data_IF_332935350956
#
_entry.id   IF_332935350956
#
_cell.length_a   1.000
_cell.length_b   1.000
_cell.length_c   1.000
_cell.angle_alpha   90.00
_cell.angle_beta   90.00
_cell.angle_gamma   90.00
#
_symmetry.space_group_name_H-M   'P 1'
#
loop_
_entity.id
_entity.type
_entity.pdbx_description
1 polymer ?
#
# COMPACT_ATOMS: atom_id res chain seq x y z
N UNK A 1 10.39 5.64 -5.63
CA UNK A 1 9.39 5.52 -5.66
C UNK A 1 8.72 5.68 -4.80
N UNK A 2 9.60 5.62 -3.25
CA UNK A 2 9.22 5.85 -2.10
C UNK A 2 9.00 7.59 -2.45
N UNK A 3 9.60 7.93 -2.52
CA UNK A 3 9.25 9.95 -2.39
C UNK A 3 8.06 10.02 -3.36
N UNK A 4 7.85 9.48 -4.03
CA UNK A 4 6.57 9.62 -4.96
C UNK A 4 5.15 9.15 -3.52
N UNK A 5 5.31 8.62 -3.19
CA UNK A 5 4.39 8.00 -1.90
C UNK A 5 4.27 8.80 -1.19
N UNK A 6 5.59 9.58 -0.37
CA UNK A 6 5.46 10.20 0.00
C UNK A 6 4.85 11.84 -0.29
N UNK A 7 4.95 11.76 -1.06
CA UNK A 7 4.84 13.19 -2.46
C UNK A 7 2.74 13.29 -2.03
N UNK A 8 2.24 12.03 -2.19
CA UNK A 8 1.03 11.52 -2.38
C UNK A 8 0.39 11.57 -1.00
N UNK A 9 1.15 10.88 -0.25
CA UNK A 9 0.11 10.65 1.47
C UNK A 9 0.68 12.31 2.10
N UNK A 10 1.57 12.94 1.59
CA UNK A 10 1.35 14.63 2.12
C UNK A 10 0.54 15.25 1.58
N UNK A 11 -0.42 15.57 0.98
CA UNK A 11 -1.95 15.77 -0.02
C UNK A 11 -2.83 15.80 1.46
N UNK A 12 -3.23 17.38 1.02
CA UNK A 12 -4.58 17.48 2.03
C UNK A 12 -5.30 16.62 2.09
N UNK A 13 -6.28 16.00 0.91
CA UNK A 13 -7.46 15.21 0.59
C UNK A 13 -6.65 13.64 1.70
N UNK A 14 -5.65 13.16 1.78
CA UNK A 14 -5.64 12.36 2.73
C UNK A 14 -5.57 12.19 3.90
N UNK A 15 -5.85 14.01 4.68
CA UNK A 15 -6.37 13.62 5.86
C UNK A 15 -7.54 13.82 5.89
N UNK A 16 -8.35 14.15 4.68
CA UNK A 16 -9.75 13.98 4.69
C UNK A 16 -10.28 12.69 4.61
N UNK A 17 -9.82 12.23 3.83
CA UNK A 17 -10.45 10.40 3.82
C UNK A 17 -10.06 9.75 4.82
N UNK A 18 -8.72 10.30 5.97
CA UNK A 18 -8.51 9.77 6.83
C UNK A 18 -9.75 10.20 7.76
N UNK A 19 -10.19 11.38 7.99
CA UNK A 19 -11.62 11.73 9.11
C UNK A 19 -12.84 11.40 8.31
N UNK A 20 -12.84 11.09 7.04
CA UNK A 20 -14.07 10.12 6.72
C UNK A 20 -14.16 8.39 7.16
N UNK A 21 -12.97 7.81 7.09
CA UNK A 21 -12.92 6.50 8.08
C UNK A 21 -13.03 6.55 9.00
N UNK A 22 -12.56 7.39 9.76
CA UNK A 22 -12.97 7.57 11.28
C UNK A 22 -14.51 8.18 11.74
N UNK A 23 -14.60 8.65 11.03
CA UNK A 23 -16.35 8.76 11.12
C UNK A 23 -16.99 7.82 10.55
N UNK A 24 -16.78 7.28 9.82
CA UNK A 24 -17.54 5.98 9.04
C UNK A 24 -17.34 4.83 10.21
N UNK A 25 -16.07 4.75 10.51
CA UNK A 25 -16.12 3.31 11.52
C UNK A 25 -16.54 3.94 13.29
N UNK A 26 -16.83 5.19 13.49
CA UNK A 26 -17.53 5.62 14.94
C UNK A 26 -18.82 5.70 14.35
N UNK A 27 -19.20 5.29 13.36
CA UNK A 27 -20.84 4.89 13.19
C UNK A 27 -21.86 6.42 12.88
N UNK A 28 -21.05 7.20 12.73
CA UNK A 28 -21.48 8.45 11.55
C UNK A 28 -22.09 8.24 10.65
N UNK A 29 -22.97 9.25 10.33
CA UNK A 29 -24.14 9.51 8.96
C UNK A 29 -22.70 10.20 8.41
N UNK A 30 -22.34 9.30 6.91
CA UNK A 30 -20.73 10.18 6.17
C UNK A 30 -21.61 10.04 4.42
N UNK A 31 -21.22 10.21 3.74
CA UNK A 31 -21.37 10.00 2.19
C UNK A 31 -20.53 8.24 2.32
N UNK A 32 -20.87 7.87 0.94
CA UNK A 32 -19.78 6.29 1.01
C UNK A 32 -19.11 6.14 0.47
N UNK A 33 -18.19 5.37 1.56
CA UNK A 33 -16.79 5.59 0.95
C UNK A 33 -16.99 4.08 0.74
N UNK A 34 -15.42 4.04 -0.95
CA UNK A 34 -15.24 3.19 -2.33
C UNK A 34 -13.88 2.89 -1.52
N UNK A 35 -13.59 1.46 -1.29
CA UNK A 35 -12.15 1.01 -1.38
C UNK A 35 -12.16 0.04 -2.03
N UNK A 36 -11.18 0.21 -3.25
CA UNK A 36 -10.51 -0.59 -4.15
C UNK A 36 -9.07 -1.32 -4.38
N UNK A 37 -9.14 -2.80 -4.01
CA UNK A 37 -8.46 -3.76 -4.26
C UNK A 37 -8.57 -4.36 -4.89
N UNK A 38 -7.86 -4.32 -6.50
CA UNK A 38 -8.05 -5.37 -7.52
C UNK A 38 -7.57 -7.07 -7.28
N UNK A 39 -6.50 -7.03 -6.10
CA UNK A 39 -6.45 -8.49 -5.29
C UNK A 39 -5.46 -9.07 -6.38
N UNK A 40 -5.77 -9.89 -6.73
CA UNK A 40 -4.96 -10.99 -8.24
C UNK A 40 -4.71 -10.00 -9.38
N UNK A 41 -5.70 -9.28 -9.49
CA UNK A 41 -5.54 -8.16 -10.66
C UNK A 41 -4.73 -7.13 -10.56
N UNK A 42 -3.93 -7.30 -9.44
CA UNK A 42 -2.55 -6.00 -9.39
C UNK A 42 -1.64 -6.57 -10.69
N UNK A 43 -1.57 -7.99 -10.82
CA UNK A 43 -0.67 -8.17 -12.37
C UNK A 43 -0.69 -7.86 -13.49
N UNK A 44 -2.28 -7.52 -13.74
CA UNK A 44 -2.50 -6.95 -14.98
C UNK A 44 -2.50 -5.41 -15.16
N UNK A 45 -2.62 -4.88 -13.76
CA UNK A 45 -2.08 -3.24 -13.91
C UNK A 45 -0.83 -3.05 -13.30
N UNK A 46 0.06 -3.81 -12.80
CA UNK A 46 1.42 -3.71 -12.64
C UNK A 46 2.07 -4.91 -13.36
N UNK A 47 2.38 -5.09 -14.82
CA UNK A 47 2.84 -6.09 -15.04
C UNK A 47 4.68 -6.60 -15.13
N UNK A 48 5.02 -7.73 -15.11
CA UNK A 48 6.12 -8.13 -14.57
C UNK A 48 7.40 -7.09 -15.38
N UNK A 49 6.70 -6.83 -16.91
CA UNK A 49 7.38 -6.42 -17.60
C UNK A 49 7.93 -4.67 -16.57
N UNK A 50 6.97 -3.65 -16.49
CA UNK A 50 7.28 -2.68 -15.41
C UNK A 50 8.23 -2.73 -14.35
N UNK A 51 8.93 -3.98 -14.23
CA UNK A 51 9.74 -4.22 -12.88
C UNK A 51 10.86 -3.57 -13.18
N UNK A 52 11.80 -2.88 -12.71
CA UNK A 52 13.10 -2.43 -12.40
C UNK A 52 14.00 -3.46 -11.80
N UNK A 53 13.43 -3.95 -10.26
CA UNK A 53 14.50 -4.57 -9.39
C UNK A 53 14.79 -5.73 -9.84
N UNK A 54 16.44 -6.07 -9.29
CA UNK A 54 16.59 -8.03 -9.11
C UNK A 54 16.17 -8.30 -8.39
N UNK A 55 15.93 -9.41 -8.28
CA UNK A 55 15.88 -10.49 -6.85
C UNK A 55 14.32 -10.51 -6.03
N UNK A 56 14.21 -11.44 -4.91
CA UNK A 56 12.94 -11.39 -4.97
C UNK A 56 12.63 -10.33 -3.83
N UNK A 57 12.84 -9.92 -3.11
CA UNK A 57 12.92 -9.36 -2.25
C UNK A 57 12.70 -7.74 -2.62
N UNK A 58 13.46 -7.28 -3.51
CA UNK A 58 13.38 -5.73 -4.18
C UNK A 58 12.30 -5.93 -4.81
N UNK A 59 11.98 -6.69 -5.88
CA UNK A 59 10.45 -6.72 -6.47
C UNK A 59 9.61 -6.93 -5.46
N UNK A 60 9.02 -7.43 -4.36
CA UNK A 60 8.15 -6.97 -3.68
C UNK A 60 8.42 -5.79 -2.92
N UNK A 61 9.42 -5.21 -2.73
CA UNK A 61 9.55 -3.55 -2.25
C UNK A 61 8.94 -2.79 -3.50
N UNK A 62 9.54 -3.17 -4.77
CA UNK A 62 9.01 -2.52 -6.09
C UNK A 62 7.62 -2.31 -5.93
N UNK A 63 7.32 -3.69 -6.54
CA UNK A 63 5.58 -3.78 -6.33
C UNK A 63 4.88 -2.83 -5.40
N UNK A 64 5.08 -3.51 -4.09
CA UNK A 64 4.25 -2.77 -3.19
C UNK A 64 4.17 -0.81 -2.94
N UNK A 65 5.32 -0.07 -3.69
CA UNK A 65 5.76 1.32 -3.91
C UNK A 65 4.47 1.37 -5.32
N UNK A 66 4.76 0.70 -6.37
CA UNK A 66 4.00 0.83 -7.86
C UNK A 66 2.36 0.66 -6.98
N UNK A 67 1.80 -0.27 -6.11
CA UNK A 67 0.79 -0.38 -6.13
C UNK A 67 -0.07 0.85 -5.19
N UNK A 68 0.82 1.42 -4.03
CA UNK A 68 0.32 2.81 -3.41
C UNK A 68 0.72 4.07 -4.25
N UNK A 69 1.41 3.93 -5.25
CA UNK A 69 1.78 4.76 -6.66
C UNK A 69 0.44 4.66 -7.37
N UNK A 70 -0.21 3.73 -7.73
CA UNK A 70 -1.47 3.68 -8.22
C UNK A 70 -2.92 3.66 -7.39
N UNK A 71 -2.69 3.36 -6.86
CA UNK A 71 -3.84 3.97 -5.71
C UNK A 71 -3.87 5.95 -5.07
N UNK A 72 -3.14 5.99 -5.04
CA UNK A 72 -2.81 7.53 -5.30
C UNK A 72 -3.13 8.14 -6.57
N UNK A 73 -2.42 8.10 -7.95
CA UNK A 73 -2.94 9.07 -8.39
C UNK A 73 -4.03 8.27 -9.77
N UNK A 74 -4.17 7.17 -9.69
CA UNK A 74 -5.62 6.39 -10.62
C UNK A 74 -6.57 5.58 -10.10
N UNK A 75 -6.49 5.33 -9.12
CA UNK A 75 -7.30 4.25 -8.50
C UNK A 75 -9.05 4.68 -8.12
N UNK A 76 -8.30 6.46 -7.76
CA UNK A 76 -9.48 6.69 -7.57
C UNK A 76 -10.74 6.96 -6.16
N UNK A 77 -10.19 6.39 -5.65
CA UNK A 77 -11.06 5.54 -4.18
C UNK A 77 -10.57 6.37 -2.80
N UNK A 78 -11.04 6.00 -1.74
CA UNK A 78 -11.24 6.34 -0.75
C UNK A 78 -9.64 5.68 0.17
N UNK A 79 -9.27 5.07 -0.18
CA UNK A 79 -7.90 4.51 0.51
C UNK A 79 -7.02 5.46 0.56
N UNK A 80 -6.62 5.96 1.65
CA UNK A 80 -5.95 6.74 2.36
C UNK A 80 -4.15 6.33 2.06
N UNK A 81 -3.26 7.02 1.68
CA UNK A 81 -1.71 7.19 1.32
C UNK A 81 -1.09 7.09 1.86
N UNK A 82 -1.07 5.98 2.79
CA UNK A 82 0.07 6.33 4.52
C UNK A 82 1.60 7.03 4.04
N UNK A 83 2.53 7.46 4.75
CA UNK A 83 3.79 8.40 4.41
C UNK A 83 4.37 6.89 5.59
N UNK A 84 4.23 5.10 5.47
CA UNK A 84 5.05 4.49 5.75
C UNK A 84 5.43 3.51 4.60
N UNK A 85 6.27 3.05 4.85
CA UNK A 85 7.16 1.67 4.04
C UNK A 85 6.94 0.40 5.42
N UNK A 86 6.07 -0.17 5.29
CA UNK A 86 6.31 -1.43 6.07
C UNK A 86 7.42 -2.44 5.53
N UNK A 87 8.44 -3.10 6.23
CA UNK A 87 9.12 -4.32 6.01
C UNK A 87 8.72 -5.52 7.14
N UNK A 88 8.40 -6.41 6.33
CA UNK A 88 8.27 -7.93 7.93
C UNK A 88 9.54 -7.96 8.32
N UNK A 89 9.40 -8.23 9.52
CA UNK A 89 10.28 -8.84 10.42
C UNK A 89 10.46 -10.36 10.42
N UNK A 90 12.12 -10.20 10.13
CA UNK A 90 12.96 -11.44 9.72
C UNK A 90 13.88 -11.69 10.94
N UNK A 91 13.07 -12.92 11.29
CA UNK A 91 14.12 -13.88 12.64
C UNK A 91 14.03 -14.95 11.49
N UNK A 92 15.85 -15.66 12.58
CA UNK A 92 16.41 -17.02 12.40
C UNK A 92 16.12 -18.00 13.31
N UNK A 93 15.41 -19.12 13.93
CA UNK A 93 15.05 -19.74 14.72
C UNK A 93 16.54 -20.39 14.27
N UNK A 94 17.23 -20.96 15.09
CA UNK A 94 18.72 -22.11 15.17
C UNK A 94 18.07 -23.21 16.41
N UNK A 95 17.64 -24.78 15.49
CA UNK A 95 17.29 -25.12 16.05
C UNK A 95 18.52 -26.04 16.20
N UNK A 96 19.00 -25.71 18.00
CA UNK A 96 20.58 -26.66 18.36
C UNK A 96 20.07 -28.35 18.38
N UNK A 97 19.93 -28.98 17.26
CA UNK A 97 20.26 -30.88 17.73
C UNK A 97 20.25 -31.02 18.88
N UNK A 98 18.99 -31.23 19.66
CA UNK A 98 19.39 -32.45 21.29
C UNK A 98 19.34 -33.49 20.37
N UNK A 99 20.41 -34.51 19.80
CA UNK A 99 20.92 -35.72 20.06
C UNK A 99 21.02 -36.30 21.79
#
# INVERSE_FOLDING_TARGET
>A
MASQVARLAARPIENEKRHLWFRHNTLEATRPLIFCDPENGWNEIITDAQMQCQGEMARGWEMTLRKEVFWGESMGDDRVIEPYFEVPYVSSLSIESCW
#
